data_IF_057009755268
#
_entry.id   IF_057009755268
#
_cell.length_a   1.000
_cell.length_b   1.000
_cell.length_c   1.000
_cell.angle_alpha   90.00
_cell.angle_beta   90.00
_cell.angle_gamma   90.00
#
_symmetry.space_group_name_H-M   'P 1'
#
loop_
_entity.id
_entity.type
_entity.pdbx_description
1 polymer ?
#
# COMPACT_ATOMS: atom_id res chain seq x y z
N UNK A 1 -26.45 21.58 41.87
CA UNK A 1 -25.49 21.31 42.94
C UNK A 1 -24.54 19.81 42.60
N UNK A 2 -23.33 20.08 41.79
CA UNK A 2 -22.73 19.02 41.22
C UNK A 2 -21.37 19.33 42.12
N UNK A 3 -21.09 18.04 42.84
CA UNK A 3 -20.04 17.79 43.62
C UNK A 3 -19.05 16.42 42.79
N UNK A 4 -18.62 17.44 41.73
CA UNK A 4 -16.89 16.33 41.57
C UNK A 4 -15.90 16.58 42.47
N UNK A 5 -15.79 14.91 43.24
CA UNK A 5 -14.53 14.37 44.10
C UNK A 5 -13.46 14.55 43.02
N UNK A 6 -12.33 15.05 43.52
CA UNK A 6 -11.00 15.35 43.11
C UNK A 6 -10.20 13.79 43.06
N UNK A 7 -9.93 13.64 42.05
CA UNK A 7 -9.44 11.72 42.00
C UNK A 7 -8.00 11.80 42.74
N UNK A 8 -7.50 12.80 42.90
CA UNK A 8 -6.32 12.61 43.75
C UNK A 8 -6.38 12.78 44.91
N UNK A 9 -7.45 12.80 45.89
CA UNK A 9 -7.85 12.26 47.25
C UNK A 9 -7.76 10.99 47.21
N UNK A 10 -8.13 10.40 46.21
CA UNK A 10 -8.63 8.91 46.34
C UNK A 10 -7.04 7.90 46.22
N UNK A 11 -6.49 8.14 45.84
CA UNK A 11 -5.08 7.75 45.88
C UNK A 11 -4.06 8.34 46.81
N UNK A 12 -4.31 9.10 47.58
CA UNK A 12 -3.60 9.82 49.02
C UNK A 12 -4.47 8.33 49.93
N UNK A 13 -5.97 7.89 50.05
CA UNK A 13 -6.44 7.01 51.08
C UNK A 13 -6.25 5.86 50.77
N UNK A 14 -5.71 5.17 49.59
CA UNK A 14 -4.74 3.79 48.92
C UNK A 14 -3.52 3.46 49.39
N UNK A 15 -2.68 4.94 49.27
CA UNK A 15 -1.89 4.78 49.93
C UNK A 15 -1.21 4.75 51.46
N UNK A 16 -1.99 5.24 52.46
CA UNK A 16 -2.18 4.98 53.62
C UNK A 16 -2.92 3.81 54.19
N UNK A 17 -3.46 2.96 53.83
CA UNK A 17 -3.90 1.81 53.97
C UNK A 17 -2.58 0.35 53.33
N UNK A 18 -1.79 0.56 52.72
CA UNK A 18 -0.88 -0.27 52.33
C UNK A 18 0.42 -0.37 53.32
N UNK A 19 0.66 0.85 54.07
CA UNK A 19 1.63 0.97 54.97
C UNK A 19 1.64 0.43 56.26
N UNK A 20 0.49 -0.49 56.65
CA UNK A 20 0.31 -0.66 58.02
C UNK A 20 0.64 -2.41 58.13
N UNK A 21 0.82 -2.70 57.18
CA UNK A 21 1.26 -4.53 57.22
C UNK A 21 2.86 -4.80 58.09
N UNK A 22 3.62 -3.87 58.08
CA UNK A 22 5.20 -4.79 57.84
C UNK A 22 5.61 -4.06 59.34
N UNK A 23 4.78 -4.53 60.14
CA UNK A 23 5.54 -4.34 61.85
C UNK A 23 5.27 -4.98 62.64
N UNK A 24 5.90 -6.82 63.08
CA UNK A 24 5.83 -7.74 63.94
C UNK A 24 7.14 -8.27 63.90
N UNK A 25 8.09 -8.40 64.23
CA UNK A 25 9.17 -8.59 65.35
C UNK A 25 9.18 -9.82 65.75
N UNK A 26 10.33 -10.30 66.40
CA UNK A 26 10.61 -11.49 66.69
C UNK A 26 12.41 -11.92 66.67
N UNK A 27 13.40 -10.98 67.43
CA UNK A 27 14.64 -11.67 67.26
C UNK A 27 14.47 -13.15 68.40
N UNK A 28 15.04 -14.21 68.28
CA UNK A 28 15.85 -14.83 69.74
C UNK A 28 16.71 -15.61 69.12
N UNK A 29 17.68 -15.03 69.62
CA UNK A 29 19.19 -15.51 69.60
C UNK A 29 19.30 -17.01 70.46
N UNK A 30 20.45 -17.89 70.34
CA UNK A 30 21.18 -18.99 71.15
C UNK A 30 21.22 -20.44 70.57
N UNK A 31 21.65 -21.15 70.21
CA UNK A 31 23.03 -21.52 70.69
C UNK A 31 23.73 -22.25 69.68
N UNK A 32 24.85 -22.47 69.72
CA UNK A 32 26.23 -23.57 68.77
C UNK A 32 25.86 -24.98 70.03
N UNK A 33 26.41 -25.32 69.19
CA UNK A 33 26.78 -27.01 69.28
C UNK A 33 25.50 -28.17 69.22
N UNK A 34 25.73 -28.59 68.37
CA UNK A 34 25.78 -30.53 68.04
C UNK A 34 26.24 -30.30 66.46
N UNK A 35 27.06 -30.08 66.04
CA UNK A 35 27.25 -30.53 64.13
C UNK A 35 28.92 -31.48 64.61
N UNK A 36 28.58 -32.65 65.20
CA UNK A 36 29.81 -33.63 64.86
C UNK A 36 29.20 -35.11 64.74
N UNK A 37 28.27 -35.59 64.14
CA UNK A 37 27.90 -37.18 64.33
C UNK A 37 27.16 -37.47 63.06
N UNK A 38 26.93 -36.74 62.02
CA UNK A 38 25.46 -37.42 60.66
C UNK A 38 26.36 -37.22 59.33
N UNK A 39 27.81 -37.00 59.19
CA UNK A 39 28.66 -36.93 58.00
C UNK A 39 29.30 -38.73 57.58
N UNK A 40 29.01 -39.46 58.37
CA UNK A 40 29.14 -40.88 58.21
C UNK A 40 28.20 -42.36 57.83
N UNK A 41 27.00 -41.73 57.21
CA UNK A 41 25.87 -42.89 57.15
C UNK A 41 25.94 -42.26 55.79
N UNK A 42 25.56 -41.54 55.27
CA UNK A 42 25.15 -41.31 53.70
C UNK A 42 26.27 -41.62 52.73
N UNK A 43 27.64 -41.75 52.26
CA UNK A 43 28.59 -42.24 51.64
C UNK A 43 28.24 -43.66 51.28
N UNK A 44 27.86 -44.62 52.14
CA UNK A 44 27.98 -45.89 51.78
C UNK A 44 26.52 -47.13 51.27
N UNK A 45 25.67 -45.76 50.55
CA UNK A 45 24.45 -46.27 49.96
C UNK A 45 24.48 -45.89 48.11
N UNK A 46 25.52 -45.46 47.84
CA UNK A 46 25.70 -44.82 46.73
C UNK A 46 26.71 -45.86 45.85
N UNK A 47 27.22 -46.56 46.68
CA UNK A 47 28.08 -47.80 45.74
C UNK A 47 27.61 -48.72 45.05
N UNK A 48 26.60 -49.12 45.41
CA UNK A 48 25.78 -50.62 44.79
C UNK A 48 25.45 -50.68 43.47
N UNK A 49 25.23 -49.01 42.94
CA UNK A 49 24.54 -49.40 41.25
C UNK A 49 25.80 -48.87 40.49
N UNK A 50 27.16 -48.67 41.04
CA UNK A 50 28.70 -48.97 39.58
C UNK A 50 28.62 -49.24 39.25
N UNK A 51 28.23 -49.82 37.53
CA UNK A 51 29.23 -51.08 37.29
C UNK A 51 30.58 -50.75 36.63
N UNK A 52 31.64 -51.13 36.86
CA UNK A 52 32.54 -50.76 36.90
C UNK A 52 32.61 -51.85 35.49
N UNK A 53 33.01 -51.43 34.31
CA UNK A 53 33.73 -51.94 33.40
C UNK A 53 35.34 -52.14 32.57
N UNK A 54 35.92 -53.04 32.92
CA UNK A 54 37.07 -52.96 32.16
C UNK A 54 36.74 -52.96 30.49
N UNK A 55 37.79 -52.29 30.10
CA UNK A 55 38.30 -51.63 28.70
C UNK A 55 37.93 -52.80 27.87
N UNK A 56 38.55 -54.16 28.15
CA UNK A 56 38.55 -55.05 27.44
C UNK A 56 36.79 -55.99 27.70
N UNK A 57 36.20 -55.10 28.12
CA UNK A 57 34.90 -55.79 28.46
C UNK A 57 34.34 -54.77 27.49
N UNK A 58 34.50 -53.08 28.04
CA UNK A 58 33.71 -52.49 26.77
C UNK A 58 33.92 -52.52 25.41
N UNK A 59 34.78 -53.16 24.78
CA UNK A 59 35.34 -52.80 23.86
C UNK A 59 34.80 -54.21 23.13
N UNK A 60 34.71 -55.17 23.87
CA UNK A 60 33.76 -56.66 23.40
C UNK A 60 32.35 -56.49 23.49
N UNK A 61 31.71 -55.87 24.07
CA UNK A 61 30.29 -55.58 24.30
C UNK A 61 30.15 -54.48 22.75
N UNK A 62 30.99 -53.97 21.91
CA UNK A 62 30.85 -53.11 21.43
C UNK A 62 30.05 -51.28 21.89
N UNK A 63 30.38 -51.80 23.16
CA UNK A 63 29.76 -50.17 23.43
C UNK A 63 30.57 -48.63 22.64
N UNK A 64 29.76 -48.05 22.76
CA UNK A 64 30.18 -46.45 22.34
C UNK A 64 29.75 -45.26 22.97
N UNK A 65 30.55 -44.48 23.53
CA UNK A 65 30.01 -42.96 24.40
C UNK A 65 30.07 -42.18 23.29
N UNK A 66 29.10 -41.92 23.30
CA UNK A 66 27.91 -40.22 22.84
C UNK A 66 27.84 -39.34 23.76
N UNK A 67 27.96 -38.35 22.99
CA UNK A 67 27.74 -36.75 23.67
C UNK A 67 26.80 -36.57 23.34
N UNK A 68 25.70 -36.27 24.21
CA UNK A 68 23.95 -35.26 24.21
C UNK A 68 24.92 -33.66 23.86
N UNK A 69 24.47 -33.78 22.74
CA UNK A 69 24.77 -32.35 22.00
C UNK A 69 22.85 -31.81 22.10
N UNK A 70 23.19 -30.70 22.82
CA UNK A 70 21.88 -29.72 22.62
C UNK A 70 21.25 -28.93 21.59
N UNK A 71 20.77 -29.64 20.76
CA UNK A 71 20.30 -29.13 19.21
C UNK A 71 18.69 -28.55 19.82
N UNK A 72 18.27 -27.08 18.73
CA UNK A 72 17.20 -26.60 18.55
C UNK A 72 16.39 -27.44 17.88
N UNK A 73 14.89 -27.99 18.32
CA UNK A 73 14.53 -28.20 17.84
C UNK A 73 13.40 -27.32 17.26
N UNK A 74 13.36 -26.88 16.04
CA UNK A 74 12.34 -25.87 15.56
C UNK A 74 11.12 -26.62 15.08
N UNK A 75 9.88 -26.51 15.44
CA UNK A 75 8.30 -26.81 14.68
C UNK A 75 8.17 -25.92 14.15
N UNK A 76 7.13 -26.80 12.71
CA UNK A 76 6.99 -26.05 11.89
C UNK A 76 5.86 -26.17 11.52
N UNK A 77 5.03 -25.46 11.15
CA UNK A 77 3.57 -25.50 11.18
C UNK A 77 3.51 -24.78 9.57
N UNK A 78 2.08 -26.21 9.24
CA UNK A 78 1.86 -26.36 7.90
C UNK A 78 0.83 -25.49 7.81
N UNK A 79 0.94 -24.39 6.91
CA UNK A 79 -0.18 -23.98 6.43
C UNK A 79 -0.27 -23.48 4.90
N UNK A 80 -1.83 -23.75 4.49
CA UNK A 80 -2.24 -23.40 2.57
C UNK A 80 -2.47 -22.05 3.03
N UNK A 81 -2.24 -21.27 1.33
CA UNK A 81 -2.36 -19.95 1.68
C UNK A 81 -2.44 -19.77 0.24
N UNK A 82 -2.70 -18.13 0.12
CA UNK A 82 -2.33 -18.19 -1.54
C UNK A 82 -1.56 -16.66 -1.33
N UNK A 83 -0.59 -15.90 -1.99
CA UNK A 83 -0.54 -15.16 -2.35
C UNK A 83 -1.14 -13.97 -2.63
N UNK A 84 -1.30 -12.82 -1.88
CA UNK A 84 -2.12 -11.52 -2.81
C UNK A 84 -1.21 -9.99 -2.65
N UNK A 85 -1.75 -9.48 -3.93
CA UNK A 85 -1.57 -8.32 -4.00
C UNK A 85 -2.68 -7.19 -3.43
N UNK A 86 -1.85 -6.21 -2.15
CA UNK A 86 -2.95 -5.30 -1.43
C UNK A 86 -3.55 -4.59 -2.84
N UNK A 87 -4.95 -4.37 -2.84
CA UNK A 87 -5.66 -3.57 -3.63
C UNK A 87 -5.21 -1.76 -4.22
N UNK A 88 -4.36 -1.14 -2.96
CA UNK A 88 -3.42 0.22 -3.46
C UNK A 88 -2.43 -0.28 -4.64
N UNK A 89 -1.71 -1.75 -4.88
CA UNK A 89 -0.64 -2.37 -5.58
C UNK A 89 -1.54 -2.72 -7.09
N UNK A 90 -2.53 -2.90 -7.31
CA UNK A 90 -3.04 -3.76 -8.47
C UNK A 90 -4.09 -2.18 -8.94
N UNK A 91 -3.99 -2.36 -10.28
CA UNK A 91 -5.00 -1.37 -11.57
C UNK A 91 -5.45 -1.79 -12.23
N UNK A 92 -6.82 -1.63 -11.97
CA UNK A 92 -7.80 -2.02 -13.38
C UNK A 92 -7.76 -1.05 -14.65
N UNK A 93 -7.17 -0.97 -15.35
CA UNK A 93 -7.25 0.04 -16.75
C UNK A 93 -8.49 0.02 -17.31
N UNK A 94 -9.32 0.88 -17.68
CA UNK A 94 -10.05 1.39 -18.47
C UNK A 94 -10.41 1.91 -19.19
N UNK A 95 -11.10 1.92 -20.24
CA UNK A 95 -11.30 3.49 -21.45
C UNK A 95 -12.06 4.50 -20.61
N UNK A 96 -11.82 6.03 -21.24
CA UNK A 96 -12.54 7.22 -20.63
C UNK A 96 -13.23 7.35 -21.67
N UNK A 97 -13.16 6.97 -22.44
CA UNK A 97 -14.11 7.28 -24.17
C UNK A 97 -14.69 5.72 -24.87
N UNK A 98 -15.79 5.20 -24.97
CA UNK A 98 -15.65 4.48 -25.83
C UNK A 98 -15.12 4.05 -27.05
N UNK A 99 -15.48 3.19 -27.75
CA UNK A 99 -13.99 3.25 -29.12
C UNK A 99 -13.80 2.03 -29.85
N UNK A 100 -13.14 1.87 -30.89
CA UNK A 100 -12.69 0.50 -31.33
C UNK A 100 -11.11 0.93 -31.10
N UNK A 101 -10.44 -0.42 -30.55
CA UNK A 101 -9.33 -0.66 -30.38
C UNK A 101 -8.34 -1.04 -31.68
N UNK A 102 -7.81 0.09 -31.91
CA UNK A 102 -6.69 0.16 -33.08
C UNK A 102 -5.30 -0.96 -32.77
N UNK A 103 -4.44 -1.27 -32.05
CA UNK A 103 -3.21 -1.90 -31.38
C UNK A 103 -3.45 -1.72 -29.99
N UNK A 104 -2.91 -2.86 -29.48
CA UNK A 104 -2.57 -3.98 -28.24
C UNK A 104 -0.88 -3.23 -28.31
N UNK A 105 0.08 -2.70 -27.37
CA UNK A 105 1.33 -2.99 -27.63
C UNK A 105 1.84 -3.50 -26.14
N UNK A 106 1.30 -4.18 -25.41
CA UNK A 106 1.67 -5.31 -24.41
C UNK A 106 0.94 -6.64 -24.43
N UNK A 107 2.19 -6.99 -23.71
CA UNK A 107 1.07 -8.47 -23.21
C UNK A 107 1.39 -8.75 -22.09
N UNK A 108 0.53 -9.93 -21.72
CA UNK A 108 0.23 -10.52 -20.13
C UNK A 108 1.80 -11.08 -19.96
N UNK A 109 2.20 -10.60 -18.44
CA UNK A 109 3.32 -10.79 -18.07
C UNK A 109 4.79 -9.33 -18.05
N UNK A 110 4.16 -8.81 -19.05
CA UNK A 110 5.34 -7.43 -19.63
C UNK A 110 5.29 -6.52 -18.41
N UNK A 111 6.33 -6.34 -17.95
CA UNK A 111 6.80 -4.79 -17.47
C UNK A 111 6.21 -3.40 -17.98
N UNK A 112 5.40 -3.04 -17.31
CA UNK A 112 4.99 -1.63 -17.50
C UNK A 112 5.55 -0.72 -16.81
N UNK A 113 5.65 0.58 -17.07
CA UNK A 113 5.99 1.53 -16.11
C UNK A 113 4.32 2.53 -16.53
N UNK A 114 4.70 3.64 -15.25
CA UNK A 114 3.19 4.53 -15.16
C UNK A 114 3.35 5.44 -16.31
N UNK A 115 2.05 5.98 -17.05
CA UNK A 115 2.45 6.46 -17.99
C UNK A 115 2.65 5.45 -19.31
N UNK A 116 3.14 4.38 -19.33
CA UNK A 116 3.52 3.72 -20.69
C UNK A 116 2.45 3.42 -21.39
N UNK A 117 1.88 3.87 -22.62
CA UNK A 117 1.31 3.16 -23.53
C UNK A 117 1.20 1.90 -23.92
N UNK A 118 -0.48 1.40 -23.51
CA UNK A 118 -0.48 -0.20 -23.42
C UNK A 118 -1.34 -0.27 -24.47
N UNK A 119 -2.01 0.39 -25.14
CA UNK A 119 -3.51 0.55 -26.64
C UNK A 119 -3.36 1.61 -26.63
N UNK A 120 -3.65 1.84 -27.97
CA UNK A 120 -4.56 2.53 -29.09
C UNK A 120 -6.37 2.69 -29.32
N UNK A 121 -6.57 3.28 -28.75
CA UNK A 121 -8.22 3.52 -29.11
C UNK A 121 -8.65 4.86 -29.81
N UNK A 122 -9.95 4.39 -30.85
CA UNK A 122 -10.22 5.18 -32.08
C UNK A 122 -11.65 5.54 -31.72
N UNK A 123 -11.97 6.54 -31.83
CA UNK A 123 -13.61 7.15 -31.61
C UNK A 123 -14.16 8.04 -32.90
N UNK A 124 -14.83 8.14 -33.92
CA UNK A 124 -15.21 9.17 -34.42
C UNK A 124 -15.54 10.57 -33.77
N UNK A 125 -15.87 10.67 -32.15
CA UNK A 125 -15.84 11.79 -31.85
C UNK A 125 -14.51 12.46 -31.19
N UNK A 126 -13.69 12.26 -31.29
CA UNK A 126 -12.23 12.40 -30.83
C UNK A 126 -11.99 13.79 -31.76
N UNK A 127 -12.20 13.66 -33.14
CA UNK A 127 -11.97 14.50 -34.16
C UNK A 127 -12.95 15.66 -34.08
N UNK A 128 -14.31 15.38 -33.53
CA UNK A 128 -15.24 16.38 -33.19
C UNK A 128 -14.56 16.92 -32.02
N UNK A 129 -14.31 16.50 -30.96
CA UNK A 129 -14.05 17.46 -29.88
C UNK A 129 -12.51 18.29 -30.04
N UNK A 130 -11.49 18.00 -30.53
CA UNK A 130 -10.43 18.35 -31.22
C UNK A 130 -10.88 19.94 -32.00
N UNK A 131 -11.38 19.50 -32.89
CA UNK A 131 -11.64 20.56 -34.19
C UNK A 131 -13.01 21.86 -33.22
N UNK A 132 -13.38 21.27 -32.67
CA UNK A 132 -14.40 22.74 -32.15
C UNK A 132 -12.95 23.15 -30.73
N UNK A 133 -12.66 22.34 -29.50
CA UNK A 133 -11.50 23.15 -29.24
C UNK A 133 -10.79 24.02 -29.99
N UNK A 134 -10.22 23.68 -31.32
CA UNK A 134 -8.94 24.57 -32.15
C UNK A 134 -10.41 25.78 -32.68
N UNK A 135 -11.50 25.60 -32.61
CA UNK A 135 -12.26 26.67 -33.32
C UNK A 135 -12.61 27.94 -31.74
N UNK A 136 -12.70 27.28 -31.01
CA UNK A 136 -12.85 27.85 -29.51
C UNK A 136 -11.80 28.71 -28.99
N UNK A 137 -10.54 28.19 -29.09
CA UNK A 137 -9.63 28.81 -29.10
C UNK A 137 -8.71 29.97 -30.04
N UNK A 138 -9.31 29.92 -31.15
CA UNK A 138 -8.66 30.89 -31.79
C UNK A 138 -9.93 32.08 -32.01
N UNK A 139 -11.21 31.62 -31.80
CA UNK A 139 -11.85 32.78 -31.19
C UNK A 139 -11.40 33.27 -29.74
N UNK A 140 -11.17 32.49 -29.12
CA UNK A 140 -10.35 33.15 -27.85
C UNK A 140 -9.37 34.07 -27.87
N UNK A 141 -8.32 33.93 -28.38
CA UNK A 141 -7.27 34.67 -29.70
C UNK A 141 -7.94 36.01 -30.00
N UNK A 142 -8.77 35.90 -30.53
CA UNK A 142 -9.39 37.14 -31.30
C UNK A 142 -10.41 38.24 -30.06
N UNK A 143 -11.08 37.28 -29.57
CA UNK A 143 -11.64 38.21 -28.62
C UNK A 143 -10.70 38.93 -27.24
N UNK A 144 -9.35 38.10 -27.05
CA UNK A 144 -8.39 38.68 -26.36
C UNK A 144 -7.98 39.76 -26.71
N UNK A 145 -7.47 39.89 -27.96
CA UNK A 145 -6.85 40.79 -28.51
C UNK A 145 -8.00 42.48 -28.58
N UNK A 146 -9.40 41.94 -29.38
CA UNK A 146 -10.52 42.89 -29.20
C UNK A 146 -11.30 43.46 -27.63
N UNK A 147 -10.97 42.79 -26.44
CA UNK A 147 -10.83 43.03 -25.31
C UNK A 147 -9.83 43.86 -25.08
N UNK A 148 -8.82 43.75 -25.15
CA UNK A 148 -7.73 44.68 -25.23
C UNK A 148 -7.71 45.82 -25.71
N UNK A 149 -8.42 45.58 -26.82
CA UNK A 149 -8.44 47.01 -27.74
C UNK A 149 -9.63 48.02 -26.75
N UNK A 150 -10.87 47.42 -26.69
CA UNK A 150 -11.63 48.19 -25.96
C UNK A 150 -11.59 48.62 -24.77
N UNK A 151 -10.57 48.07 -23.94
CA UNK A 151 -10.15 48.14 -22.51
C UNK A 151 -9.11 49.88 -22.45
N UNK A 152 -8.48 49.35 -23.57
CA UNK A 152 -7.77 50.96 -23.64
C UNK A 152 -8.32 51.35 -24.30
N UNK A 153 -9.40 51.79 -24.95
CA UNK A 153 -10.43 53.24 -25.40
C UNK A 153 -11.33 53.39 -24.16
N UNK A 154 -11.70 52.68 -23.49
CA UNK A 154 -12.58 52.89 -22.17
C UNK A 154 -11.80 53.70 -21.52
N UNK A 155 -9.99 52.85 -21.33
CA UNK A 155 -9.45 54.07 -19.81
C UNK A 155 -8.48 55.43 -20.49
N UNK A 156 -8.89 55.36 -21.79
CA UNK A 156 -9.24 56.90 -22.61
C UNK A 156 -10.50 57.37 -23.19
N UNK A 157 -11.67 56.87 -22.25
CA UNK A 157 -12.81 58.18 -22.64
C UNK A 157 -12.99 57.91 -23.73
N UNK A 158 -12.85 57.21 -24.76
CA UNK A 158 -13.50 57.28 -26.13
C UNK A 158 -13.98 56.43 -26.58
N UNK A 159 -14.00 55.01 -25.71
CA UNK A 159 -15.01 54.20 -25.98
C UNK A 159 -15.99 53.75 -25.43
N UNK A 160 -17.30 53.02 -25.53
CA UNK A 160 -18.04 52.88 -25.07
C UNK A 160 -18.10 51.88 -23.70
N UNK A 161 -18.58 51.98 -23.10
CA UNK A 161 -18.19 51.25 -21.46
C UNK A 161 -19.23 50.04 -21.47
N UNK A 162 -20.27 49.96 -22.54
CA UNK A 162 -21.59 49.41 -22.99
C UNK A 162 -20.21 48.13 -23.51
N UNK A 163 -20.07 47.98 -24.94
CA UNK A 163 -19.13 47.53 -25.84
C UNK A 163 -18.24 47.09 -24.97
N UNK A 164 -17.28 47.81 -24.26
CA UNK A 164 -16.12 47.26 -23.08
C UNK A 164 -16.59 45.73 -22.25
N UNK A 165 -17.67 46.18 -21.59
CA UNK A 165 -18.19 45.12 -20.67
C UNK A 165 -19.03 43.65 -21.37
N UNK A 166 -19.33 44.25 -22.84
CA UNK A 166 -19.84 43.22 -23.41
C UNK A 166 -19.02 42.21 -24.29
N UNK A 167 -17.77 42.89 -24.25
CA UNK A 167 -16.43 42.16 -24.97
C UNK A 167 -16.14 41.19 -24.20
N UNK A 168 -15.61 42.27 -22.68
CA UNK A 168 -15.45 41.41 -21.15
C UNK A 168 -15.99 40.17 -21.31
N UNK A 169 -17.64 40.29 -21.41
CA UNK A 169 -18.28 39.17 -21.09
C UNK A 169 -18.03 37.84 -21.90
N UNK A 170 -18.07 38.35 -22.97
CA UNK A 170 -17.61 37.00 -24.36
C UNK A 170 -16.21 37.02 -24.10
N UNK A 171 -15.54 37.47 -23.82
CA UNK A 171 -14.17 36.77 -23.95
C UNK A 171 -14.04 35.78 -22.74
N UNK A 172 -14.12 36.25 -21.29
CA UNK A 172 -14.90 35.38 -20.32
C UNK A 172 -15.38 34.09 -20.49
N UNK A 173 -16.53 33.97 -21.42
CA UNK A 173 -17.26 32.71 -21.22
C UNK A 173 -16.51 31.88 -22.78
N UNK A 174 -15.79 32.40 -23.56
CA UNK A 174 -15.41 31.80 -24.34
C UNK A 174 -14.25 31.04 -24.01
N UNK A 175 -13.14 31.77 -23.03
CA UNK A 175 -12.30 31.30 -22.32
C UNK A 175 -12.53 30.42 -21.24
N UNK A 176 -13.76 30.15 -20.84
CA UNK A 176 -14.32 29.64 -20.03
C UNK A 176 -14.63 27.88 -20.52
N UNK A 177 -15.12 28.18 -21.73
CA UNK A 177 -15.35 27.04 -22.72
C UNK A 177 -14.06 26.40 -23.34
N UNK A 178 -12.75 27.42 -23.39
CA UNK A 178 -11.75 26.80 -23.88
C UNK A 178 -10.91 25.74 -22.78
N UNK A 179 -11.26 26.28 -21.84
CA UNK A 179 -10.84 25.54 -20.43
C UNK A 179 -11.37 24.19 -20.24
N UNK A 180 -12.88 24.43 -20.47
CA UNK A 180 -13.42 23.12 -20.21
C UNK A 180 -13.17 21.93 -21.27
N UNK A 181 -12.85 22.24 -22.82
CA UNK A 181 -12.45 21.34 -23.60
C UNK A 181 -10.58 20.88 -23.02
N UNK A 182 -9.94 21.58 -23.07
CA UNK A 182 -8.57 21.49 -22.36
C UNK A 182 -8.60 20.35 -21.56
N UNK A 183 -9.66 20.61 -20.38
CA UNK A 183 -9.67 19.41 -19.55
C UNK A 183 -9.71 18.27 -19.86
N UNK A 184 -10.71 17.97 -20.98
CA UNK A 184 -11.36 16.83 -21.65
C UNK A 184 -10.33 16.34 -22.72
N UNK A 185 -9.92 16.93 -23.28
CA UNK A 185 -8.17 16.58 -23.95
C UNK A 185 -7.46 16.34 -23.21
N UNK A 186 -6.98 16.87 -21.71
CA UNK A 186 -6.40 16.48 -20.72
C UNK A 186 -6.44 14.89 -20.27
N UNK A 187 -7.60 14.76 -19.66
CA UNK A 187 -7.97 13.46 -20.05
C UNK A 187 -8.19 12.53 -20.79
N UNK A 188 -7.74 12.04 -21.63
CA UNK A 188 -7.53 11.62 -22.92
C UNK A 188 -6.10 11.55 -23.34
N UNK A 189 -5.53 11.85 -22.44
CA UNK A 189 -3.78 12.08 -22.55
C UNK A 189 -3.43 12.45 -24.06
N UNK A 190 -4.28 13.20 -24.38
CA UNK A 190 -3.69 14.31 -25.98
C UNK A 190 -3.23 15.67 -25.19
N UNK A 191 -2.04 15.72 -26.90
CA UNK A 191 -0.95 16.96 -26.21
C UNK A 191 -2.09 18.20 -26.65
N UNK A 192 -2.25 19.25 -26.26
CA UNK A 192 -3.06 20.35 -26.49
C UNK A 192 -2.45 21.04 -27.45
N UNK A 193 -0.81 21.44 -26.60
CA UNK A 193 -0.06 22.02 -27.66
C UNK A 193 -0.15 21.77 -29.25
N UNK A 194 -0.13 20.73 -29.27
CA UNK A 194 0.21 20.27 -31.05
C UNK A 194 -1.36 20.06 -31.44
N UNK A 195 -2.67 20.30 -30.75
CA UNK A 195 -3.81 20.24 -31.42
C UNK A 195 -4.27 21.97 -31.70
N UNK A 196 -3.37 22.90 -30.62
CA UNK A 196 -3.20 24.34 -31.20
C UNK A 196 -3.06 24.72 -32.09
N UNK A 197 -1.68 23.63 -32.85
CA UNK A 197 -1.13 23.96 -33.75
C UNK A 197 -1.67 23.57 -35.30
N UNK A 198 -2.43 22.78 -34.84
CA UNK A 198 -3.59 22.24 -36.52
C UNK A 198 -3.32 20.59 -36.07
N UNK A 199 -2.18 19.67 -35.08
CA UNK A 199 -2.45 18.45 -35.63
C UNK A 199 -3.69 17.61 -34.83
N UNK A 200 -4.10 16.79 -35.86
CA UNK A 200 -5.77 16.12 -35.24
C UNK A 200 -5.47 14.39 -34.99
N UNK A 201 -5.33 14.54 -33.57
CA UNK A 201 -5.15 12.69 -33.47
C UNK A 201 -7.05 11.96 -33.72
N UNK A 202 -6.04 10.84 -34.41
CA UNK A 202 -7.37 10.08 -34.67
C UNK A 202 -7.60 8.60 -33.61
N UNK A 203 -6.52 8.34 -32.78
CA UNK A 203 -6.45 7.65 -31.10
C UNK A 203 -6.32 8.32 -30.43
N UNK A 204 -6.46 7.51 -29.27
CA UNK A 204 -5.95 8.21 -27.72
C UNK A 204 -5.04 7.20 -27.23
N UNK A 205 -4.10 7.29 -26.65
CA UNK A 205 -3.05 6.15 -25.86
C UNK A 205 -4.14 5.80 -24.83
N UNK A 206 -4.32 4.45 -24.36
CA UNK A 206 -4.54 4.07 -23.16
C UNK A 206 -3.26 3.44 -22.61
N UNK A 207 -3.00 4.32 -21.08
CA UNK A 207 -1.85 4.65 -20.59
C UNK A 207 -1.67 3.77 -19.04
N UNK A 208 -1.01 3.08 -18.45
CA UNK A 208 -0.90 2.42 -17.28
C UNK A 208 -0.88 3.63 -16.09
N UNK A 209 -1.85 3.57 -15.23
CA UNK A 209 -1.71 4.59 -13.96
C UNK A 209 -0.29 4.11 -13.22
N UNK A 210 0.22 3.27 -13.36
CA UNK A 210 0.91 2.31 -11.88
C UNK A 210 2.13 1.71 -12.93
N UNK A 211 3.15 1.83 -12.17
CA UNK A 211 4.17 0.40 -12.44
C UNK A 211 3.93 -1.04 -11.90
N UNK A 212 4.50 -1.35 -12.92
CA UNK A 212 4.21 -2.83 -12.52
C UNK A 212 4.26 -3.94 -13.78
N UNK A 213 3.28 -5.01 -13.15
CA UNK A 213 3.26 -6.25 -14.83
C UNK A 213 1.49 -6.57 -15.00
N UNK A 214 2.21 -6.21 -16.06
CA UNK A 214 0.47 -6.74 -17.26
C UNK A 214 0.03 -8.53 -16.17
N UNK A 215 -0.81 -8.21 -15.66
CA UNK A 215 -1.72 -9.26 -15.45
C UNK A 215 -2.64 -10.17 -15.95
N UNK A 216 -3.60 -9.44 -16.78
CA UNK A 216 -4.59 -9.98 -18.32
C UNK A 216 -4.71 -8.88 -18.95
N UNK A 217 -5.09 -9.07 -20.28
CA UNK A 217 -5.73 -8.48 -21.37
C UNK A 217 -6.89 -8.79 -21.62
N UNK A 218 -7.57 -8.24 -21.46
CA UNK A 218 -9.12 -8.83 -21.50
C UNK A 218 -9.56 -7.89 -23.43
N UNK A 219 -9.10 -7.62 -24.05
CA UNK A 219 -9.51 -6.78 -25.22
C UNK A 219 -8.83 -7.64 -26.88
N UNK A 220 -9.30 -7.26 -27.60
CA UNK A 220 -8.76 -7.58 -28.98
C UNK A 220 -8.92 -6.50 -29.62
N UNK A 221 -7.75 -6.49 -30.93
CA UNK A 221 -7.60 -5.97 -31.95
C UNK A 221 -9.02 -5.77 -32.39
N UNK A 222 -9.46 -4.41 -32.87
CA UNK A 222 -11.05 -4.81 -33.50
C UNK A 222 -12.20 -4.37 -32.69
N UNK A 223 -11.72 -4.89 -31.37
CA UNK A 223 -13.43 -4.72 -30.55
C UNK A 223 -13.22 -3.50 -30.33
N UNK A 224 -15.01 -3.44 -30.06
CA UNK A 224 -15.27 -1.89 -29.42
C UNK A 224 -15.29 -2.23 -28.07
N UNK A 225 -14.90 -1.38 -27.00
CA UNK A 225 -14.91 -1.37 -26.12
C UNK A 225 -15.76 0.01 -25.24
N UNK A 226 -16.40 -0.71 -24.07
CA UNK A 226 -17.23 0.99 -23.56
C UNK A 226 -16.32 1.52 -22.56
N UNK A 227 -16.77 2.77 -21.96
CA UNK A 227 -16.21 3.63 -20.61
C UNK A 227 -16.28 2.35 -19.57
N UNK A 228 -16.61 1.63 -19.45
CA UNK A 228 -16.79 0.42 -18.18
C UNK A 228 -15.94 -0.32 -18.50
N UNK A 229 -15.66 -1.03 -19.52
CA UNK A 229 -14.77 -2.30 -19.90
C UNK A 229 -13.63 -2.08 -19.15
N UNK A 230 -13.33 -3.17 -18.26
CA UNK A 230 -11.67 -3.34 -18.08
C UNK A 230 -11.22 -4.26 -19.57
N UNK A 231 -10.11 -3.65 -19.66
CA UNK A 231 -9.00 -3.58 -20.82
C UNK A 231 -8.02 -4.06 -20.20
N UNK A 232 -7.30 -3.83 -19.08
CA UNK A 232 -6.14 -4.78 -18.52
C UNK A 232 -6.16 -4.42 -16.72
N UNK A 233 -5.50 -5.71 -16.32
CA UNK A 233 -5.06 -5.72 -15.11
C UNK A 233 -3.54 -5.79 -15.08
N UNK A 234 -3.19 -4.80 -13.86
CA UNK A 234 -1.82 -4.61 -13.58
C UNK A 234 -1.58 -4.79 -12.16
N UNK A 235 -0.63 -5.49 -12.20
CA UNK A 235 0.10 -5.45 -10.40
C UNK A 235 1.16 -4.90 -10.00
N UNK A 236 1.92 -4.76 -9.19
CA UNK A 236 3.15 -4.33 -8.42
C UNK A 236 3.19 -5.13 -7.58
N UNK A 237 3.96 -6.18 -8.30
CA UNK A 237 4.75 -7.18 -7.12
C UNK A 237 5.83 -6.94 -6.52
N UNK A 238 6.19 -5.80 -6.15
CA UNK A 238 6.80 -5.75 -5.11
C UNK A 238 6.28 -5.38 -3.53
N UNK A 239 5.11 -5.71 -3.53
CA UNK A 239 4.14 -5.56 -2.34
C UNK A 239 3.75 -6.50 -2.28
N UNK A 240 4.01 -8.30 -2.68
CA UNK A 240 2.80 -9.50 -2.73
C UNK A 240 2.87 -9.85 -0.59
N UNK A 241 1.91 -10.28 -0.40
CA UNK A 241 1.66 -10.71 0.59
C UNK A 241 0.97 -12.02 0.53
N UNK A 242 1.31 -12.34 1.40
CA UNK A 242 0.90 -14.05 2.26
C UNK A 242 -0.33 -14.68 2.79
N UNK A 243 -1.31 -14.56 2.46
CA UNK A 243 -2.49 -14.93 3.38
C UNK A 243 -2.55 -16.58 3.32
N UNK A 244 -2.14 -16.78 4.77
CA UNK A 244 -1.53 -18.39 5.30
C UNK A 244 -3.02 -18.55 6.39
N UNK A 245 -3.54 -19.12 5.76
CA UNK A 245 -4.60 -20.43 6.56
C UNK A 245 -3.90 -21.23 7.73
N UNK A 246 -3.79 -21.23 8.75
CA UNK A 246 -3.16 -21.46 9.58
C UNK A 246 -4.53 -22.67 10.49
N UNK A 247 -4.67 -23.67 10.92
CA UNK A 247 -5.35 -24.53 11.51
C UNK A 247 -5.55 -23.81 12.84
N UNK A 248 -6.74 -23.87 13.83
CA UNK A 248 -6.99 -23.47 15.24
C UNK A 248 -6.24 -24.17 16.25
N UNK A 249 -5.85 -25.66 16.34
CA UNK A 249 -4.74 -26.10 16.72
C UNK A 249 -3.13 -25.74 17.31
N UNK A 250 -2.86 -25.15 15.47
CA UNK A 250 -1.47 -24.51 15.49
C UNK A 250 -1.58 -22.94 15.95
N UNK A 251 -2.50 -22.29 15.78
CA UNK A 251 -2.62 -20.67 15.95
C UNK A 251 -1.73 -19.99 16.85
N UNK A 252 -1.59 -21.03 18.47
CA UNK A 252 -0.91 -20.55 19.77
C UNK A 252 0.84 -20.84 19.01
N UNK A 253 1.47 -21.83 18.33
CA UNK A 253 2.63 -21.86 17.87
C UNK A 253 2.77 -21.01 17.27
N UNK A 254 1.76 -19.71 16.07
CA UNK A 254 2.52 -18.94 15.14
C UNK A 254 2.77 -17.79 15.82
N UNK A 255 4.07 -16.52 15.61
CA UNK A 255 4.28 -15.20 16.17
C UNK A 255 5.08 -14.55 15.60
N UNK A 256 4.65 -13.47 15.64
CA UNK A 256 5.55 -12.14 14.87
C UNK A 256 6.61 -12.53 14.72
N UNK A 257 7.51 -12.07 13.45
CA UNK A 257 9.03 -12.07 13.41
C UNK A 257 9.42 -13.85 12.95
N UNK A 258 8.25 -14.85 13.05
CA UNK A 258 8.96 -16.15 12.17
C UNK A 258 8.72 -15.95 10.40
N UNK A 259 10.55 -16.43 10.22
CA UNK A 259 10.25 -16.44 8.79
C UNK A 259 9.27 -17.75 8.19
N UNK A 260 9.01 -17.19 7.42
CA UNK A 260 8.14 -18.32 6.29
C UNK A 260 9.05 -19.03 5.32
#
# INVERSE_FOLDING_TARGET
INNKMNTSNLYIILLAVLASVFTACGEINSDEKEQEATELAGVAEAEENMVHLSELKFNSLGMKLDTLSLRFLSESVEANGQLEVPPQHEASVTAVLGGNIGSIEVIEGDQVSKNQTLAFLSHPNLTKVQTEYVRLYQRMLFLDHEFKRQARLYDEKVGSGQTYQQTKAEYESVKAEVKGYEAQLNQLNLDVEQIQDGDIYSSVPIVSPIDGYIEKVQIQIGQYVDPQTIMFEIVDNEHVHADLMVFEKDVHKVKRGQSI
#
